data_IF_979513128496
#
_entry.id   IF_979513128496
#
_cell.length_a   1.000
_cell.length_b   1.000
_cell.length_c   1.000
_cell.angle_alpha   90.00
_cell.angle_beta   90.00
_cell.angle_gamma   90.00
#
_symmetry.space_group_name_H-M   'P 1'
#
loop_
_entity.id
_entity.type
_entity.pdbx_description
1 polymer ?
#
# COMPACT_ATOMS: atom_id res chain seq x y z
N UNK A 1 44.70 -28.52 -0.40
CA UNK A 1 43.49 -27.75 0.02
C UNK A 1 42.57 -28.60 1.09
N UNK A 2 42.94 -28.33 2.55
CA UNK A 2 42.62 -29.44 3.26
C UNK A 2 40.89 -29.16 3.53
N UNK A 3 39.98 -29.70 4.79
CA UNK A 3 38.93 -29.94 4.88
C UNK A 3 39.06 -28.29 5.68
N UNK A 4 39.99 -28.49 6.80
CA UNK A 4 40.03 -27.49 7.32
C UNK A 4 40.46 -26.12 7.11
N UNK A 5 41.17 -25.74 5.84
CA UNK A 5 40.72 -24.51 5.38
C UNK A 5 39.67 -24.25 4.49
N UNK A 6 38.61 -25.16 4.50
CA UNK A 6 37.51 -24.48 4.35
C UNK A 6 36.58 -24.28 5.10
N UNK A 7 36.95 -24.76 6.23
CA UNK A 7 36.26 -24.56 7.84
C UNK A 7 36.64 -22.86 8.30
N UNK A 8 37.68 -22.63 7.75
CA UNK A 8 38.52 -21.51 8.43
C UNK A 8 37.95 -20.69 7.57
N UNK A 9 37.63 -20.58 5.73
CA UNK A 9 36.81 -19.35 5.18
C UNK A 9 35.62 -19.27 5.67
N UNK A 10 34.58 -20.32 6.38
CA UNK A 10 33.87 -20.23 6.45
C UNK A 10 33.28 -19.31 8.00
N UNK A 11 34.36 -19.62 8.48
CA UNK A 11 34.43 -18.56 9.72
C UNK A 11 35.37 -17.43 10.13
N UNK A 12 35.88 -17.36 8.94
CA UNK A 12 36.40 -15.90 8.59
C UNK A 12 35.76 -14.94 7.99
N UNK A 13 34.62 -14.75 7.57
CA UNK A 13 33.57 -14.14 6.40
C UNK A 13 32.66 -13.63 7.07
N UNK A 14 32.05 -13.89 8.21
CA UNK A 14 31.12 -13.24 9.60
C UNK A 14 32.12 -12.04 10.28
N UNK A 15 32.27 -10.87 9.54
CA UNK A 15 32.85 -9.96 9.99
C UNK A 15 32.06 -9.09 10.83
N UNK A 16 32.02 -8.55 12.26
CA UNK A 16 30.93 -8.06 13.16
C UNK A 16 30.56 -7.18 12.44
N UNK A 17 29.27 -7.27 12.19
CA UNK A 17 28.27 -6.55 11.11
C UNK A 17 27.88 -5.96 12.62
N UNK A 18 28.10 -4.58 12.35
CA UNK A 18 27.80 -3.54 13.02
C UNK A 18 26.42 -3.06 13.03
N UNK A 19 25.57 -3.36 13.84
CA UNK A 19 24.28 -2.65 13.92
C UNK A 19 24.03 -0.88 13.80
N UNK A 20 23.19 -0.57 13.36
CA UNK A 20 23.14 1.44 13.53
C UNK A 20 22.44 1.37 14.64
N UNK A 21 23.03 2.32 15.24
CA UNK A 21 22.27 2.68 16.84
C UNK A 21 20.79 2.65 16.53
N UNK A 22 20.73 3.59 15.48
CA UNK A 22 18.79 3.83 15.22
C UNK A 22 17.89 2.58 14.62
N UNK A 23 18.55 1.64 14.19
CA UNK A 23 18.15 0.29 14.23
C UNK A 23 17.75 -0.58 15.14
N UNK A 24 18.22 -0.24 16.02
CA UNK A 24 18.45 -0.61 17.47
C UNK A 24 17.44 0.27 18.74
N UNK A 25 17.36 1.11 18.33
CA UNK A 25 16.44 2.24 18.27
C UNK A 25 15.13 1.71 17.82
N UNK A 26 14.49 1.93 17.14
CA UNK A 26 13.59 1.23 16.13
C UNK A 26 13.05 -0.39 17.02
N UNK A 27 14.01 -1.24 16.86
CA UNK A 27 13.92 -2.10 17.42
C UNK A 27 13.56 -2.43 18.67
N UNK A 28 13.93 -1.52 19.59
CA UNK A 28 13.72 -1.03 21.37
C UNK A 28 12.10 -1.05 20.82
N UNK A 29 11.38 0.27 20.20
CA UNK A 29 10.38 0.55 19.54
C UNK A 29 9.39 -0.44 19.77
N UNK A 30 9.43 -1.18 18.58
CA UNK A 30 8.84 -2.49 18.46
C UNK A 30 8.70 -3.19 19.64
N UNK A 31 9.58 -3.86 20.21
CA UNK A 31 9.46 -4.81 21.19
C UNK A 31 8.71 -3.93 22.37
N UNK A 32 9.02 -2.91 22.73
CA UNK A 32 7.77 -1.97 23.51
C UNK A 32 6.28 -1.73 23.26
N UNK A 33 5.69 -2.27 21.91
CA UNK A 33 5.15 -2.17 21.54
C UNK A 33 3.77 -3.40 21.18
N UNK A 34 4.87 -4.46 21.48
CA UNK A 34 4.07 -5.64 21.00
C UNK A 34 3.29 -6.13 22.48
N UNK A 35 2.06 -6.53 22.66
CA UNK A 35 1.21 -6.91 24.17
C UNK A 35 1.83 -7.95 24.90
N UNK A 36 2.64 -8.98 23.70
CA UNK A 36 3.19 -10.18 24.59
C UNK A 36 4.51 -10.39 23.50
N UNK A 37 5.81 -9.95 23.68
CA UNK A 37 7.27 -10.00 22.98
C UNK A 37 7.69 -11.01 23.10
N UNK A 38 6.87 -11.76 23.48
CA UNK A 38 7.63 -13.77 24.03
C UNK A 38 8.14 -13.66 25.49
N UNK A 39 8.89 -15.27 25.66
CA UNK A 39 8.76 -15.22 27.14
C UNK A 39 10.58 -14.61 27.27
N UNK A 40 11.30 -14.22 26.44
CA UNK A 40 12.42 -14.00 26.28
C UNK A 40 11.93 -12.35 27.29
N UNK A 41 11.15 -11.41 27.31
CA UNK A 41 10.88 -10.06 26.82
C UNK A 41 9.64 -9.91 27.92
N UNK A 42 8.97 -10.65 27.76
CA UNK A 42 7.40 -10.75 29.00
C UNK A 42 7.59 -10.31 29.93
N UNK A 43 8.99 -11.06 30.70
CA UNK A 43 9.56 -11.26 32.33
C UNK A 43 10.40 -9.54 32.60
N UNK A 44 10.69 -9.49 31.38
CA UNK A 44 12.07 -8.42 31.44
C UNK A 44 11.23 -6.56 31.70
N UNK A 45 9.78 -6.92 30.82
CA UNK A 45 9.19 -5.95 30.35
C UNK A 45 8.05 -5.66 31.94
N UNK A 46 7.77 -6.74 32.49
CA UNK A 46 7.47 -6.80 33.61
C UNK A 46 7.88 -6.43 34.65
N UNK A 47 9.36 -6.70 35.02
CA UNK A 47 10.14 -6.28 35.89
C UNK A 47 9.93 -4.33 35.93
N UNK A 48 9.96 -3.85 34.33
CA UNK A 48 9.50 -2.17 34.02
C UNK A 48 8.41 -1.71 34.05
N UNK A 49 7.53 -2.61 34.45
CA UNK A 49 5.86 -1.40 34.66
C UNK A 49 5.86 -0.61 35.23
N UNK A 50 6.76 0.13 35.96
CA UNK A 50 6.67 0.96 36.63
C UNK A 50 7.27 1.91 36.50
N UNK A 51 8.14 1.83 34.90
CA UNK A 51 9.17 2.51 34.41
C UNK A 51 7.81 3.34 33.28
N UNK A 52 8.50 4.96 32.85
CA UNK A 52 7.76 5.55 31.77
C UNK A 52 8.27 5.07 30.14
N UNK A 53 7.47 4.51 29.29
CA UNK A 53 7.68 4.18 27.85
C UNK A 53 8.97 4.67 27.26
N UNK A 54 9.65 5.51 27.80
CA UNK A 54 10.58 5.86 26.89
C UNK A 54 11.78 5.51 27.68
N UNK A 55 11.82 5.45 29.08
CA UNK A 55 12.62 5.08 30.11
C UNK A 55 12.74 3.43 29.67
N UNK A 56 11.79 3.03 29.21
CA UNK A 56 11.50 1.45 29.02
C UNK A 56 12.39 1.06 27.46
N UNK A 57 12.15 1.91 26.79
CA UNK A 57 12.54 1.80 25.60
C UNK A 57 14.05 2.02 25.34
N UNK A 58 14.18 2.97 25.84
CA UNK A 58 15.77 3.37 25.95
C UNK A 58 16.56 2.05 26.80
N UNK A 59 16.14 1.80 28.11
CA UNK A 59 16.72 0.59 28.28
C UNK A 59 16.77 -0.57 27.73
N UNK A 60 15.74 -1.46 26.99
CA UNK A 60 16.08 -1.91 25.82
C UNK A 60 16.85 -1.65 24.47
N UNK A 61 16.65 -0.53 24.23
CA UNK A 61 17.94 -0.07 23.54
C UNK A 61 19.27 -0.25 23.91
N UNK A 62 19.77 0.02 25.04
CA UNK A 62 21.24 -0.59 26.15
C UNK A 62 21.37 -1.90 26.01
N UNK A 63 19.81 -2.46 26.51
CA UNK A 63 20.38 -4.19 26.35
C UNK A 63 20.48 -4.75 25.12
N UNK A 64 20.08 -4.02 24.28
CA UNK A 64 20.30 -4.65 22.59
C UNK A 64 21.61 -3.96 22.22
N UNK A 65 22.37 -3.23 22.30
CA UNK A 65 23.58 -2.68 22.50
C UNK A 65 24.84 -3.09 22.94
N UNK A 66 24.09 -3.57 23.93
CA UNK A 66 25.23 -5.13 24.94
C UNK A 66 25.04 -6.13 24.22
N UNK A 67 23.94 -6.67 23.42
CA UNK A 67 23.75 -8.04 22.81
C UNK A 67 24.42 -7.64 21.26
N UNK A 68 24.01 -6.53 20.65
CA UNK A 68 24.86 -6.55 19.41
C UNK A 68 26.81 -6.62 19.41
N UNK A 69 27.44 -6.68 20.39
CA UNK A 69 28.61 -6.98 20.88
C UNK A 69 28.67 -8.43 20.88
N UNK A 70 27.97 -9.21 20.35
CA UNK A 70 27.76 -10.87 20.48
C UNK A 70 27.31 -11.25 19.12
N UNK A 71 28.07 -12.26 18.12
CA UNK A 71 27.24 -12.16 16.94
C UNK A 71 26.45 -13.15 17.12
N UNK A 72 25.40 -12.61 16.00
CA UNK A 72 24.07 -13.23 15.62
C UNK A 72 22.68 -13.36 17.16
N UNK A 73 23.46 -12.82 18.11
CA UNK A 73 22.45 -12.67 19.30
C UNK A 73 20.75 -11.47 18.60
N UNK A 74 21.06 -10.21 17.87
CA UNK A 74 20.49 -9.09 16.94
C UNK A 74 19.86 -10.47 16.54
N UNK A 75 20.42 -10.99 15.60
CA UNK A 75 19.33 -12.06 14.64
C UNK A 75 18.69 -13.07 14.97
N UNK A 76 18.97 -13.62 16.22
CA UNK A 76 18.27 -14.59 17.41
C UNK A 76 17.08 -13.63 17.87
N UNK A 77 17.19 -12.34 17.87
CA UNK A 77 16.25 -11.32 18.43
C UNK A 77 15.24 -11.35 17.61
N UNK A 78 15.81 -10.71 16.59
CA UNK A 78 14.56 -10.13 15.11
C UNK A 78 13.68 -11.71 14.66
N UNK A 79 14.53 -13.07 14.71
CA UNK A 79 14.01 -14.10 14.21
C UNK A 79 13.02 -14.57 15.08
N UNK A 80 13.25 -14.50 16.61
CA UNK A 80 12.22 -14.37 17.88
C UNK A 80 10.80 -13.61 17.57
N UNK A 81 11.08 -12.73 17.46
CA UNK A 81 10.05 -11.83 17.21
C UNK A 81 9.53 -11.73 16.29
N UNK A 82 9.73 -12.40 14.78
CA UNK A 82 9.60 -12.30 13.47
C UNK A 82 8.50 -14.20 13.65
N UNK A 83 8.39 -14.73 14.74
CA UNK A 83 8.29 -16.35 14.58
C UNK A 83 6.60 -16.16 15.01
N UNK A 84 6.05 -16.90 14.35
CA UNK A 84 4.49 -16.79 14.33
C UNK A 84 3.82 -17.54 15.84
N UNK A 85 5.08 -18.68 16.29
CA UNK A 85 4.26 -19.27 17.59
C UNK A 85 4.24 -17.97 19.00
N UNK A 86 4.72 -17.11 18.87
CA UNK A 86 5.18 -15.97 19.89
C UNK A 86 3.54 -15.38 19.84
N UNK A 87 2.52 -15.67 18.95
CA UNK A 87 1.72 -14.58 18.78
C UNK A 87 0.21 -15.90 18.54
N UNK A 88 0.46 -17.08 19.40
CA UNK A 88 -0.71 -17.85 19.67
C UNK A 88 -1.14 -18.49 17.65
N UNK A 89 -0.26 -17.90 17.10
CA UNK A 89 -0.71 -18.29 15.43
C UNK A 89 -1.60 -17.34 14.85
N UNK A 90 -2.03 -16.23 15.10
CA UNK A 90 -2.83 -14.97 14.66
C UNK A 90 -1.72 -14.37 13.63
N UNK A 91 -2.20 -14.53 12.16
CA UNK A 91 -1.37 -14.54 11.17
C UNK A 91 -1.33 -12.89 10.94
N UNK A 92 -2.60 -12.14 11.49
CA UNK A 92 -2.32 -10.52 11.47
C UNK A 92 -1.34 -10.40 11.87
N UNK A 93 -1.34 -10.46 13.93
CA UNK A 93 -0.57 -10.14 13.91
C UNK A 93 1.05 -10.42 13.72
N UNK A 94 1.43 -11.23 13.42
CA UNK A 94 2.93 -11.92 12.69
C UNK A 94 2.95 -11.28 11.52
N UNK A 95 2.10 -10.79 10.65
CA UNK A 95 2.37 -9.80 9.18
C UNK A 95 2.37 -8.26 9.57
N UNK A 96 1.82 -7.80 10.70
CA UNK A 96 2.38 -6.26 11.32
C UNK A 96 3.33 -6.30 12.19
N UNK A 97 4.07 -7.19 12.58
CA UNK A 97 5.27 -7.31 13.35
C UNK A 97 6.17 -7.38 12.08
N UNK A 98 6.38 -8.46 11.13
CA UNK A 98 6.82 -8.85 10.06
C UNK A 98 7.31 -7.65 9.51
N UNK A 99 6.26 -6.54 9.04
CA UNK A 99 6.44 -5.65 8.06
C UNK A 99 6.58 -4.70 8.95
N UNK A 100 6.61 -4.75 10.24
CA UNK A 100 7.53 -3.37 10.96
C UNK A 100 9.31 -3.37 10.62
N UNK A 101 9.04 -4.69 10.96
CA UNK A 101 10.90 -5.48 11.07
C UNK A 101 11.93 -5.39 9.96
N UNK A 102 10.86 -5.55 8.69
CA UNK A 102 11.34 -5.21 7.35
C UNK A 102 11.36 -4.03 6.44
N UNK A 103 11.20 -3.37 7.17
CA UNK A 103 11.27 -1.63 7.20
C UNK A 103 12.08 -0.97 7.86
N UNK A 104 12.53 -1.64 8.91
CA UNK A 104 13.94 -1.56 10.00
C UNK A 104 15.00 -2.13 9.28
N UNK A 105 14.82 -3.22 8.93
CA UNK A 105 15.98 -4.18 8.74
C UNK A 105 16.72 -3.67 7.09
N UNK A 106 15.97 -3.03 6.20
CA UNK A 106 16.08 -2.47 4.93
C UNK A 106 17.45 -1.40 4.92
N UNK A 107 17.56 -0.89 5.95
CA UNK A 107 19.02 0.15 6.06
C UNK A 107 20.19 -0.84 6.62
N UNK A 108 19.76 -2.12 6.90
CA UNK A 108 21.35 -3.22 6.95
C UNK A 108 21.30 -4.24 6.25
N UNK A 109 20.41 -4.14 5.26
CA UNK A 109 20.21 -4.86 4.10
C UNK A 109 20.15 -5.96 4.40
N UNK A 110 18.92 -6.33 5.36
CA UNK A 110 18.13 -7.53 5.70
C UNK A 110 16.78 -7.49 5.33
N UNK A 111 16.00 -9.02 5.44
CA UNK A 111 14.12 -9.08 5.25
C UNK A 111 14.36 -10.08 5.84
N UNK A 112 13.06 -10.49 6.32
CA UNK A 112 12.91 -11.54 7.10
C UNK A 112 11.88 -11.92 5.94
N UNK A 113 11.71 -13.19 5.80
CA UNK A 113 10.95 -14.16 4.81
C UNK A 113 10.20 -15.20 5.98
N UNK A 114 9.11 -15.71 5.74
CA UNK A 114 8.38 -16.90 6.48
C UNK A 114 8.44 -18.12 5.50
N UNK A 115 9.23 -19.31 6.06
CA UNK A 115 9.48 -20.64 5.10
C UNK A 115 8.29 -21.34 5.72
N UNK A 116 7.04 -21.12 5.51
CA UNK A 116 5.64 -22.02 6.31
C UNK A 116 5.53 -21.11 7.57
N UNK A 117 6.04 -21.21 9.04
CA UNK A 117 5.67 -21.05 10.43
C UNK A 117 7.14 -20.43 10.61
N UNK A 118 8.18 -20.86 9.88
CA UNK A 118 9.82 -20.78 10.42
C UNK A 118 10.37 -19.25 9.66
N UNK A 119 10.52 -18.14 10.34
CA UNK A 119 11.29 -17.15 10.01
C UNK A 119 12.96 -17.32 9.85
N UNK A 120 13.41 -16.75 8.52
CA UNK A 120 14.34 -16.97 7.33
C UNK A 120 15.02 -15.31 7.34
N UNK A 121 16.23 -14.62 7.95
CA UNK A 121 16.63 -13.66 7.45
C UNK A 121 17.66 -13.97 6.43
N UNK A 122 17.35 -13.11 5.28
CA UNK A 122 17.75 -13.49 3.78
C UNK A 122 18.60 -11.91 3.63
N UNK A 123 19.83 -12.03 2.92
CA UNK A 123 20.52 -10.55 2.47
C UNK A 123 19.92 -10.08 1.96
N UNK A 124 19.80 -8.85 1.42
CA UNK A 124 19.12 -7.56 0.53
C UNK A 124 19.89 -6.94 0.09
N UNK A 125 20.32 -6.32 -1.15
CA UNK A 125 21.33 -4.86 -1.18
C UNK A 125 20.52 -3.72 -0.14
N UNK A 126 21.22 -3.47 0.36
CA UNK A 126 21.46 -2.08 1.05
C UNK A 126 21.14 -1.00 0.10
N UNK A 127 19.65 -0.24 0.52
CA UNK A 127 19.38 0.82 -0.37
C UNK A 127 17.95 1.45 0.15
N UNK A 128 18.08 2.46 0.16
CA UNK A 128 16.70 3.43 0.04
C UNK A 128 15.54 2.91 -0.74
N UNK A 129 15.37 1.66 -1.37
CA UNK A 129 14.49 1.88 -2.12
C UNK A 129 13.11 1.72 -1.50
N UNK A 130 12.38 2.68 -2.91
CA UNK A 130 11.40 3.24 -3.00
C UNK A 130 10.49 1.64 -3.16
N UNK A 131 10.28 0.93 -2.10
CA UNK A 131 9.29 -0.28 -2.24
C UNK A 131 9.06 -1.18 -3.34
N UNK A 132 10.02 -2.19 -3.54
CA UNK A 132 9.97 -2.69 -5.11
C UNK A 132 9.30 -4.00 -4.93
N UNK A 133 8.04 -4.13 -3.85
CA UNK A 133 7.65 -5.13 -3.38
C UNK A 133 5.84 -4.99 -4.02
N UNK A 134 5.73 -3.24 -3.58
CA UNK A 134 4.60 -2.90 -3.49
C UNK A 134 4.27 -2.45 -5.09
N UNK A 135 3.87 -3.11 -6.13
CA UNK A 135 3.45 -2.54 -7.70
C UNK A 135 2.41 -1.38 -7.48
N UNK A 136 1.29 -1.62 -6.59
CA UNK A 136 0.25 -0.98 -6.50
C UNK A 136 0.44 0.57 -5.73
N UNK A 137 1.96 0.71 -4.75
CA UNK A 137 1.78 1.71 -3.79
C UNK A 137 0.35 1.85 -2.97
N UNK A 138 0.52 1.70 -1.95
CA UNK A 138 -0.84 2.04 -0.72
C UNK A 138 -0.53 2.73 -0.60
N UNK A 139 -0.82 4.26 -1.31
CA UNK A 139 -0.82 5.16 -0.70
C UNK A 139 -1.93 5.27 0.05
N UNK A 140 -2.30 6.27 0.60
CA UNK A 140 -3.60 6.61 1.90
C UNK A 140 -4.09 7.45 0.49
N UNK A 141 -5.59 7.23 0.64
CA UNK A 141 -6.50 7.89 -0.25
C UNK A 141 -6.34 9.75 -0.43
N UNK A 142 -6.28 9.85 -2.06
CA UNK A 142 -5.76 11.29 -1.45
C UNK A 142 -6.69 12.40 -1.04
N UNK A 143 -6.31 13.67 -0.70
CA UNK A 143 -7.08 14.56 -0.37
C UNK A 143 -8.35 14.97 -1.59
N UNK A 144 -9.55 14.52 -1.31
CA UNK A 144 -10.90 14.48 -2.44
C UNK A 144 -11.38 16.27 -2.23
N UNK A 145 -11.02 17.04 -1.29
CA UNK A 145 -11.35 18.47 -1.07
C UNK A 145 -11.33 19.20 -2.32
N UNK A 146 -10.27 19.16 -2.89
CA UNK A 146 -10.82 20.04 -4.27
C UNK A 146 -11.49 19.54 -5.40
N UNK A 147 -11.74 18.05 -5.29
CA UNK A 147 -12.86 17.58 -6.12
C UNK A 147 -14.30 18.51 -6.14
N UNK A 148 -14.70 18.02 -4.91
CA UNK A 148 -16.17 18.33 -4.45
C UNK A 148 -16.01 19.42 -2.95
N UNK A 149 -17.21 20.12 -2.97
CA UNK A 149 -17.53 20.55 -1.59
C UNK A 149 -18.54 19.52 -0.50
N UNK A 150 -19.20 19.00 -1.47
CA UNK A 150 -19.98 17.70 -0.08
C UNK A 150 -18.85 17.05 0.68
N UNK A 151 -18.84 17.19 1.65
CA UNK A 151 -18.47 16.18 2.97
C UNK A 151 -18.70 14.90 3.06
N UNK A 152 -20.09 14.40 2.46
CA UNK A 152 -20.74 12.74 2.48
C UNK A 152 -20.03 12.27 1.15
N UNK A 153 -19.80 13.01 -0.11
CA UNK A 153 -19.18 12.39 -1.50
C UNK A 153 -17.84 12.23 -1.26
N UNK A 154 -17.23 12.92 -0.24
CA UNK A 154 -15.59 12.63 -0.12
C UNK A 154 -15.33 11.40 0.51
N UNK A 155 -16.58 11.33 1.82
CA UNK A 155 -16.31 10.32 2.76
C UNK A 155 -16.44 9.10 1.62
N UNK A 156 -17.61 9.49 1.23
CA UNK A 156 -17.96 8.03 0.32
C UNK A 156 -16.46 7.31 -0.73
N UNK A 157 -15.90 8.39 -1.29
CA UNK A 157 -14.22 8.24 -2.21
C UNK A 157 -13.35 7.73 -1.63
N UNK A 158 -13.36 8.21 -0.95
CA UNK A 158 -12.70 7.26 0.73
C UNK A 158 -12.42 5.94 1.04
N UNK A 159 -14.31 5.81 1.04
CA UNK A 159 -14.11 4.86 1.68
C UNK A 159 -14.40 3.94 0.71
N UNK A 160 -14.61 4.09 -0.78
CA UNK A 160 -14.23 3.14 -1.55
C UNK A 160 -12.78 3.04 -2.39
N UNK A 161 -11.95 3.96 -2.19
CA UNK A 161 -10.82 3.83 -2.61
C UNK A 161 -9.61 2.86 -1.38
N UNK A 162 -10.36 3.04 -0.04
CA UNK A 162 -9.87 1.67 0.90
C UNK A 162 -10.26 0.68 0.64
N UNK A 163 -11.26 0.22 0.17
CA UNK A 163 -12.20 -0.67 -0.28
C UNK A 163 -11.55 -1.43 -1.60
N UNK A 164 -11.71 -0.67 -2.39
CA UNK A 164 -10.52 -1.26 -3.52
C UNK A 164 -9.22 -1.85 -2.89
N UNK A 165 -8.39 -1.19 -2.22
CA UNK A 165 -7.37 -2.05 -1.72
C UNK A 165 -7.38 -2.93 -0.77
N UNK A 166 -8.99 -3.66 -0.45
CA UNK A 166 -8.96 -4.55 0.56
C UNK A 166 -9.38 -5.76 -0.85
N UNK A 167 -9.88 -5.50 -1.42
CA UNK A 167 -10.13 -6.10 -2.59
C UNK A 167 -9.13 -7.02 -3.63
N UNK A 168 -7.74 -5.84 -3.55
CA UNK A 168 -6.86 -6.34 -4.64
C UNK A 168 -5.87 -7.49 -3.07
N UNK A 169 -5.97 -6.90 -1.82
CA UNK A 169 -5.15 -7.79 -1.01
C UNK A 169 -5.70 -8.71 -0.83
N UNK A 170 -6.78 -9.02 -0.57
CA UNK A 170 -8.07 -10.51 -0.40
C UNK A 170 -7.74 -11.25 -2.01
N UNK A 171 -7.04 -10.64 -2.95
CA UNK A 171 -7.41 -11.26 -4.35
C UNK A 171 -8.59 -11.62 -4.59
N UNK A 172 -9.48 -10.51 -4.65
CA UNK A 172 -11.01 -10.37 -5.13
C UNK A 172 -10.23 -9.34 -6.24
N UNK A 173 -9.98 -9.82 -7.98
CA UNK A 173 -9.25 -9.01 -8.61
C UNK A 173 -10.56 -8.61 -9.64
N UNK A 174 -11.48 -9.45 -9.54
CA UNK A 174 -12.67 -8.85 -10.49
C UNK A 174 -13.45 -7.44 -9.43
N UNK A 175 -13.27 -8.06 -8.48
CA UNK A 175 -14.54 -6.65 -7.52
C UNK A 175 -13.36 -5.80 -7.34
N UNK A 176 -11.96 -5.55 -7.55
CA UNK A 176 -11.09 -4.67 -7.41
C UNK A 176 -11.46 -3.91 -8.74
N UNK A 177 -11.68 -4.45 -9.63
CA UNK A 177 -11.28 -3.65 -11.08
C UNK A 177 -13.12 -3.01 -11.45
N UNK A 178 -14.31 -3.70 -11.07
CA UNK A 178 -15.43 -2.99 -10.47
C UNK A 178 -15.24 -1.94 -9.76
N UNK A 179 -14.48 -1.69 -8.88
CA UNK A 179 -14.97 -0.96 -7.70
C UNK A 179 -13.55 0.57 -8.21
N UNK A 180 -12.27 -0.02 -8.74
CA UNK A 180 -11.78 1.02 -9.10
C UNK A 180 -12.40 1.73 -10.49
N UNK A 181 -13.32 0.92 -11.37
CA UNK A 181 -14.50 1.65 -12.36
C UNK A 181 -15.47 2.40 -12.07
N UNK A 182 -15.88 2.07 -10.86
CA UNK A 182 -16.62 3.04 -9.94
C UNK A 182 -16.26 4.38 -9.69
N UNK A 183 -15.00 4.10 -8.45
CA UNK A 183 -14.50 5.18 -8.26
C UNK A 183 -14.06 6.11 -9.06
N UNK A 184 -13.72 5.61 -9.85
CA UNK A 184 -13.51 6.64 -11.05
C UNK A 184 -14.59 7.72 -12.01
N UNK A 185 -15.20 6.65 -11.98
CA UNK A 185 -17.11 7.22 -12.36
C UNK A 185 -17.65 8.42 -10.88
N UNK A 186 -16.96 7.83 -9.65
CA UNK A 186 -17.47 8.96 -8.87
C UNK A 186 -16.51 10.43 -9.12
N UNK A 187 -15.67 9.64 -9.12
CA UNK A 187 -14.35 11.10 -9.08
C UNK A 187 -14.29 12.13 -10.35
N UNK A 188 -14.95 11.58 -11.65
CA UNK A 188 -15.12 12.75 -12.44
C UNK A 188 -16.86 13.30 -12.59
N UNK A 189 -17.44 12.37 -12.23
CA UNK A 189 -19.10 13.26 -11.52
C UNK A 189 -18.67 14.33 -10.26
N UNK A 190 -17.89 14.07 -9.58
CA UNK A 190 -17.71 14.88 -8.77
C UNK A 190 -17.22 16.42 -9.31
N UNK A 191 -16.34 16.07 -10.17
CA UNK A 191 -15.84 17.46 -11.08
C UNK A 191 -16.42 17.71 -12.35
N UNK A 192 -17.67 16.87 -12.60
CA UNK A 192 -18.24 17.72 -13.39
C UNK A 192 -19.47 18.71 -12.91
N UNK A 193 -19.55 17.78 -11.89
CA UNK A 193 -21.18 18.51 -10.88
C UNK A 193 -20.36 19.64 -10.37
N UNK A 194 -19.05 20.01 -9.62
CA UNK A 194 -18.27 20.97 -9.50
C UNK A 194 -18.51 22.20 -10.47
N UNK A 195 -18.35 21.34 -11.84
CA UNK A 195 -18.22 22.45 -13.01
C UNK A 195 -19.03 22.30 -13.94
N UNK A 196 -20.83 22.84 -13.95
CA UNK A 196 -21.44 22.36 -14.20
C UNK A 196 -21.03 22.97 -15.73
N UNK A 197 -21.13 24.41 -16.19
CA UNK A 197 -21.27 24.90 -17.40
C UNK A 197 -20.10 24.53 -18.11
N UNK A 198 -18.81 24.54 -17.56
CA UNK A 198 -17.87 23.77 -18.24
C UNK A 198 -17.89 22.01 -18.52
N UNK A 199 -18.81 21.38 -17.96
CA UNK A 199 -19.09 20.16 -18.35
C UNK A 199 -19.90 20.25 -19.36
N UNK A 200 -21.22 20.80 -19.07
CA UNK A 200 -22.31 20.52 -20.24
C UNK A 200 -22.08 21.61 -21.57
N UNK A 201 -21.48 22.62 -21.71
CA UNK A 201 -20.36 23.62 -23.01
C UNK A 201 -19.07 22.39 -23.54
N UNK A 202 -19.15 21.23 -23.04
CA UNK A 202 -18.15 20.32 -23.83
C UNK A 202 -19.17 19.81 -24.87
N UNK A 203 -18.53 19.72 -26.14
CA UNK A 203 -18.84 19.21 -27.52
C UNK A 203 -19.35 17.92 -26.98
N UNK A 204 -18.84 16.93 -25.94
CA UNK A 204 -18.72 15.72 -25.81
C UNK A 204 -19.64 15.36 -24.57
N UNK A 205 -20.21 16.46 -24.19
CA UNK A 205 -21.59 16.51 -22.97
C UNK A 205 -23.08 15.25 -23.46
N UNK A 206 -23.19 14.31 -23.04
CA UNK A 206 -24.53 13.71 -23.22
C UNK A 206 -25.54 15.04 -23.52
N UNK A 207 -26.86 14.32 -24.55
CA UNK A 207 -27.83 15.17 -24.35
C UNK A 207 -28.73 14.64 -24.96
N UNK A 208 -30.26 14.95 -24.36
CA UNK A 208 -31.41 14.42 -24.25
C UNK A 208 -31.93 14.43 -25.59
N UNK A 209 -32.98 13.50 -26.34
CA UNK A 209 -33.60 13.98 -27.69
C UNK A 209 -33.74 15.69 -28.04
N UNK A 210 -33.95 16.67 -27.11
CA UNK A 210 -34.62 17.85 -27.78
C UNK A 210 -32.77 18.69 -27.59
N UNK A 211 -32.00 17.92 -27.36
CA UNK A 211 -30.64 18.69 -27.95
C UNK A 211 -29.82 19.26 -26.41
N UNK A 212 -30.40 19.27 -25.21
CA UNK A 212 -30.11 19.69 -24.36
C UNK A 212 -29.28 19.03 -23.46
N UNK A 213 -28.42 19.30 -22.56
CA UNK A 213 -27.50 18.57 -21.59
C UNK A 213 -28.59 17.67 -20.60
N UNK A 214 -28.28 16.57 -20.74
CA UNK A 214 -29.22 15.70 -19.55
C UNK A 214 -28.11 15.57 -18.50
N UNK A 215 -29.39 15.45 -17.47
CA UNK A 215 -28.90 15.31 -15.94
C UNK A 215 -27.78 14.78 -15.64
N UNK A 216 -26.82 15.45 -14.78
CA UNK A 216 -25.55 14.47 -14.10
C UNK A 216 -25.52 13.36 -13.23
N UNK A 217 -26.77 12.99 -13.26
CA UNK A 217 -27.35 11.27 -13.20
C UNK A 217 -27.51 10.44 -13.71
N UNK A 218 -27.88 11.13 -15.00
CA UNK A 218 -27.84 10.34 -16.22
C UNK A 218 -27.04 9.97 -16.92
N UNK A 219 -25.47 10.53 -16.42
CA UNK A 219 -24.17 10.78 -17.40
C UNK A 219 -23.83 9.00 -16.67
N UNK A 220 -22.95 8.27 -17.91
CA UNK A 220 -22.55 7.20 -18.08
C UNK A 220 -20.97 7.62 -17.34
N UNK A 221 -20.24 6.40 -16.95
CA UNK A 221 -19.18 6.82 -17.21
C UNK A 221 -17.68 7.32 -18.44
N UNK A 222 -18.55 6.42 -19.32
CA UNK A 222 -17.72 6.79 -20.86
C UNK A 222 -18.32 8.25 -21.48
N UNK A 223 -19.48 9.39 -21.03
CA UNK A 223 -19.68 10.69 -21.20
C UNK A 223 -18.99 11.16 -20.02
N UNK A 224 -18.46 10.84 -19.09
CA UNK A 224 -17.86 11.14 -18.12
C UNK A 224 -16.77 11.45 -18.51
N UNK A 225 -15.79 10.69 -19.11
CA UNK A 225 -15.07 10.13 -19.54
C UNK A 225 -14.30 10.81 -21.04
N UNK A 226 -15.44 11.29 -21.34
CA UNK A 226 -15.43 11.62 -23.03
C UNK A 226 -15.26 13.36 -22.42
N UNK A 227 -16.19 14.06 -21.84
CA UNK A 227 -16.16 15.43 -21.26
C UNK A 227 -14.75 15.37 -20.43
N UNK A 228 -14.21 14.78 -19.79
CA UNK A 228 -13.13 15.38 -19.17
C UNK A 228 -11.73 15.48 -20.04
N UNK A 229 -11.95 14.54 -20.82
CA UNK A 229 -10.53 14.42 -21.68
C UNK A 229 -11.05 15.91 -23.05
N UNK A 230 -11.92 15.74 -23.20
CA UNK A 230 -12.20 17.26 -24.20
C UNK A 230 -12.31 18.39 -23.30
N UNK A 231 -12.40 19.12 -22.05
CA UNK A 231 -12.51 19.47 -21.51
C UNK A 231 -11.12 19.78 -20.68
N UNK A 232 -10.06 18.62 -21.20
CA UNK A 232 -8.70 19.05 -20.19
C UNK A 232 -8.32 18.81 -18.67
N UNK A 233 -9.36 18.37 -18.48
CA UNK A 233 -9.70 17.95 -17.03
C UNK A 233 -8.47 15.97 -16.62
N UNK A 234 -8.72 16.03 -18.07
CA UNK A 234 -7.51 14.09 -17.80
C UNK A 234 -6.78 14.37 -19.01
N UNK A 235 -5.61 13.44 -19.22
CA UNK A 235 -4.54 13.82 -20.56
C UNK A 235 -5.08 12.66 -21.54
N UNK A 236 -4.63 12.69 -22.55
CA UNK A 236 -5.10 11.84 -22.97
C UNK A 236 -4.49 10.02 -22.84
N UNK A 237 -3.13 9.90 -22.12
CA UNK A 237 -3.38 8.55 -22.17
C UNK A 237 -4.13 8.24 -20.66
N UNK A 238 -4.28 8.83 -19.94
CA UNK A 238 -5.47 8.67 -19.23
C UNK A 238 -7.01 8.31 -19.64
N UNK A 239 -7.33 9.19 -20.49
CA UNK A 239 -8.58 8.94 -21.25
C UNK A 239 -8.44 7.70 -22.10
N UNK A 240 -7.44 7.43 -22.62
CA UNK A 240 -7.09 5.88 -23.46
C UNK A 240 -7.20 5.01 -22.58
N UNK A 241 -6.42 4.61 -21.64
CA UNK A 241 -6.48 3.80 -20.54
C UNK A 241 -7.86 3.76 -19.38
N UNK A 242 -8.17 5.17 -19.20
CA UNK A 242 -10.16 4.86 -18.38
C UNK A 242 -10.84 4.09 -19.50
N UNK A 243 -11.19 3.78 -20.62
CA UNK A 243 -12.05 3.12 -21.84
C UNK A 243 -12.09 1.87 -21.17
N UNK A 244 -9.89 1.47 -21.42
CA UNK A 244 -9.69 -0.40 -21.06
C UNK A 244 -10.36 0.02 -19.22
N UNK A 245 -10.20 0.10 -18.54
CA UNK A 245 -10.64 0.32 -17.38
C UNK A 245 -12.45 0.25 -17.05
N UNK A 246 -13.12 0.59 -18.16
CA UNK A 246 -14.43 1.06 -18.14
C UNK A 246 -15.04 -0.31 -18.49
N UNK A 247 -14.45 -1.13 -19.52
CA UNK A 247 -14.22 -2.46 -20.09
C UNK A 247 -14.48 -3.67 -19.14
N UNK A 248 -13.19 -3.03 -18.51
CA UNK A 248 -12.87 -4.40 -17.57
C UNK A 248 -13.74 -4.48 -16.36
N UNK A 249 -14.33 -3.16 -15.87
CA UNK A 249 -15.71 -3.11 -14.94
C UNK A 249 -16.44 -3.79 -15.18
N UNK A 250 -16.83 -3.68 -16.72
CA UNK A 250 -18.40 -4.47 -17.15
C UNK A 250 -18.12 -6.52 -16.94
N UNK A 251 -16.58 -6.93 -16.72
CA UNK A 251 -16.66 -8.27 -16.41
C UNK A 251 -17.09 -8.36 -15.31
N UNK A 252 -17.81 -7.88 -14.56
CA UNK A 252 -18.49 -8.14 -13.39
C UNK A 252 -20.14 -9.05 -13.88
N UNK A 253 -20.02 -9.07 -15.26
CA UNK A 253 -20.71 -10.02 -16.27
C UNK A 253 -20.12 -11.49 -16.70
N UNK A 254 -20.61 -12.44 -15.94
CA UNK A 254 -19.67 -13.32 -16.26
C UNK A 254 -19.72 -14.17 -17.39
N UNK A 255 -20.53 -13.35 -18.63
CA UNK A 255 -21.05 -14.04 -19.94
C UNK A 255 -19.88 -12.56 -20.60
N UNK A 256 -20.00 -12.13 -20.10
CA UNK A 256 -19.00 -10.59 -20.68
C UNK A 256 -17.25 -10.95 -20.39
N UNK A 257 -16.90 -11.62 -19.06
CA UNK A 257 -15.60 -12.14 -18.77
C UNK A 257 -15.27 -12.88 -19.94
N UNK A 258 -16.09 -14.03 -19.92
CA UNK A 258 -15.62 -15.13 -21.30
C UNK A 258 -15.60 -14.53 -22.48
N UNK A 259 -16.26 -13.87 -22.86
CA UNK A 259 -16.02 -13.13 -23.78
C UNK A 259 -14.47 -12.58 -24.37
N UNK A 260 -14.33 -11.90 -23.12
CA UNK A 260 -12.87 -11.11 -22.98
C UNK A 260 -12.02 -12.43 -23.09
N UNK A 261 -12.09 -13.54 -22.75
CA UNK A 261 -11.19 -14.68 -22.24
C UNK A 261 -10.06 -14.09 -21.14
N UNK A 262 -10.65 -13.19 -20.17
CA UNK A 262 -9.67 -12.66 -19.53
C UNK A 262 -9.78 -13.31 -17.78
N UNK A 263 -8.86 -13.18 -16.78
CA UNK A 263 -8.85 -13.57 -15.77
C UNK A 263 -7.64 -12.13 -15.27
N UNK A 264 -8.49 -11.64 -14.10
CA UNK A 264 -8.01 -10.73 -14.17
C UNK A 264 -6.67 -11.32 -12.60
N UNK A 265 -5.80 -10.52 -12.10
CA UNK A 265 -5.05 -10.92 -11.80
C UNK A 265 -4.15 -9.72 -10.97
N UNK A 266 -2.90 -9.45 -10.20
CA UNK A 266 -2.65 -8.27 -9.25
C UNK A 266 -1.92 -8.20 -10.20
N UNK A 267 -1.48 -8.16 -11.52
CA UNK A 267 -0.58 -7.18 -12.31
C UNK A 267 -1.74 -6.57 -12.84
N UNK A 268 -2.89 -7.09 -13.35
CA UNK A 268 -3.89 -6.48 -14.10
C UNK A 268 -4.87 -5.15 -13.43
N UNK A 269 -4.54 -5.60 -11.48
CA UNK A 269 -5.24 -4.46 -10.86
C UNK A 269 -4.10 -3.07 -10.80
N UNK A 270 -2.78 -3.59 -10.43
CA UNK A 270 -1.82 -3.01 -10.32
C UNK A 270 -1.88 -1.79 -11.65
N UNK A 271 -1.97 -2.02 -12.90
CA UNK A 271 -1.99 -1.45 -13.93
C UNK A 271 -3.54 -0.33 -14.50
N UNK A 272 -4.59 -0.94 -13.65
CA UNK A 272 -5.75 -0.11 -13.80
C UNK A 272 -5.57 0.96 -12.63
N UNK A 273 -4.95 0.24 -11.60
CA UNK A 273 -4.82 1.42 -10.10
C UNK A 273 -4.18 2.70 -10.53
N UNK A 274 -3.13 2.52 -11.19
CA UNK A 274 -2.09 3.13 -11.79
C UNK A 274 -3.18 4.27 -12.34
N UNK A 275 -3.71 3.89 -13.63
CA UNK A 275 -4.81 4.92 -14.10
C UNK A 275 -5.55 6.01 -13.69
N UNK A 276 -6.53 5.18 -12.19
CA UNK A 276 -7.39 5.62 -11.60
C UNK A 276 -6.48 6.89 -10.71
N UNK A 277 -5.41 6.54 -10.23
CA UNK A 277 -4.61 7.60 -9.34
C UNK A 277 -4.17 8.20 -10.84
N UNK A 278 -3.87 8.38 -11.65
CA UNK A 278 -3.76 9.44 -13.06
C UNK A 278 -4.44 10.28 -13.12
N UNK A 279 -5.70 9.80 -12.83
CA UNK A 279 -6.90 10.15 -13.36
C UNK A 279 -7.15 11.57 -11.79
N UNK A 280 -7.66 10.74 -10.89
CA UNK A 280 -7.31 12.06 -9.66
C UNK A 280 -6.34 12.68 -9.82
N UNK A 281 -4.93 12.73 -9.87
CA UNK A 281 -3.85 13.48 -9.82
C UNK A 281 -4.51 14.45 -11.26
N UNK A 282 -4.21 14.08 -12.40
CA UNK A 282 -5.12 14.83 -13.67
C UNK A 282 -6.02 16.21 -12.96
N UNK A 283 -7.18 15.53 -12.48
CA UNK A 283 -8.54 16.31 -12.09
C UNK A 283 -7.94 17.07 -10.96
N UNK A 284 -7.46 16.63 -10.02
CA UNK A 284 -7.19 17.93 -8.83
C UNK A 284 -6.12 18.80 -9.35
N UNK A 285 -5.12 18.60 -10.32
CA UNK A 285 -4.08 19.44 -10.42
C UNK A 285 -4.57 20.36 -11.23
N UNK A 286 -5.88 20.14 -12.69
CA UNK A 286 -6.93 20.82 -13.31
C UNK A 286 -7.76 21.90 -12.12
N UNK A 287 -8.05 21.49 -10.75
CA UNK A 287 -8.94 22.14 -10.02
C UNK A 287 -8.47 23.14 -9.62
N UNK A 288 -7.14 22.47 -9.17
CA UNK A 288 -6.15 23.64 -8.30
C UNK A 288 -5.70 24.99 -9.62
N UNK A 289 -5.59 24.85 -10.52
CA UNK A 289 -5.39 25.81 -11.30
C UNK A 289 -6.50 26.65 -11.93
N UNK A 290 -7.35 26.25 -11.73
CA UNK A 290 -8.45 26.76 -12.35
C UNK A 290 -9.59 27.71 -11.12
N UNK A 291 -9.81 27.25 -9.85
CA UNK A 291 -10.06 27.58 -8.51
C UNK A 291 -9.09 28.74 -8.14
N UNK A 292 -8.43 29.46 -8.57
CA UNK A 292 -7.19 30.59 -8.73
C UNK A 292 -7.90 31.72 -8.92
#
# INVERSE_FOLDING_TARGET
MTLMERTKEVQDSKKMKKWDIGTLHSLAGIICSIEDPGPLWVMTIKRHSNADRDALQEWICQTLLTASQFPGNIENTILSLADPRGYGGDPKKVEEVVTKLNKMLIVEGYEIKLDGIKPQLIDREPGLIKDPENPLGFLDPPDFTPLTNDQLLRDILHERWIEVRKCVDSGAYVAALVMMGSLLEGVLLAVAEANPEEANRSSASPKDRKGQPKDFCDWTLNDLINVAHKRGWIRKHVNDFSRILREYRNIVHPKKQREMEMQPDKDTCTICWGVVRAAVNNVVDWQKKNRS
#
